data_IF_442188444252
#
_entry.id   IF_442188444252
#
_cell.length_a   1.000
_cell.length_b   1.000
_cell.length_c   1.000
_cell.angle_alpha   90.00
_cell.angle_beta   90.00
_cell.angle_gamma   90.00
#
_symmetry.space_group_name_H-M   'P 1'
#
loop_
_entity.id
_entity.type
_entity.pdbx_description
1 polymer ?
#
# COMPACT_ATOMS: atom_id res chain seq x y z
N UNK A 1 -21.09 -12.00 -7.25
CA UNK A 1 -19.95 -11.62 -6.58
C UNK A 1 -19.11 -10.59 -7.27
N UNK A 2 -18.35 -9.26 -6.28
CA UNK A 2 -17.54 -8.41 -6.95
C UNK A 2 -16.91 -9.04 -6.66
N UNK A 3 -15.91 -9.12 -7.40
CA UNK A 3 -14.59 -9.81 -7.46
C UNK A 3 -13.81 -8.82 -6.71
N UNK A 4 -12.45 -9.07 -5.93
CA UNK A 4 -12.04 -8.31 -5.00
C UNK A 4 -11.29 -7.08 -6.04
N UNK A 5 -10.92 -7.07 -6.71
CA UNK A 5 -10.16 -5.97 -7.61
C UNK A 5 -11.13 -5.11 -7.68
N UNK A 6 -12.29 -5.16 -8.40
CA UNK A 6 -13.60 -4.18 -8.23
C UNK A 6 -14.37 -3.40 -6.42
N UNK A 7 -13.39 -3.88 -5.83
CA UNK A 7 -13.81 -3.44 -4.28
C UNK A 7 -13.05 -2.26 -3.93
N UNK A 8 -11.54 -3.21 -4.48
CA UNK A 8 -10.45 -1.97 -4.36
C UNK A 8 -10.35 -1.10 -5.34
N UNK A 9 -10.95 -1.17 -6.21
CA UNK A 9 -11.00 0.06 -7.22
C UNK A 9 -11.90 1.01 -6.71
N UNK A 10 -13.10 0.65 -6.48
CA UNK A 10 -13.97 1.35 -5.87
C UNK A 10 -13.61 2.04 -4.75
N UNK A 11 -12.75 1.66 -3.85
CA UNK A 11 -12.36 2.11 -2.46
C UNK A 11 -11.04 3.68 -3.00
N UNK A 12 -10.65 3.04 -3.82
CA UNK A 12 -9.49 3.92 -4.50
C UNK A 12 -10.30 5.21 -5.35
N UNK A 13 -11.34 5.25 -5.87
CA UNK A 13 -11.85 6.01 -6.32
C UNK A 13 -12.76 7.45 -5.24
N UNK A 14 -12.32 6.88 -4.38
CA UNK A 14 -12.93 7.64 -3.21
C UNK A 14 -12.35 8.71 -2.76
N UNK A 15 -10.73 8.46 -3.17
CA UNK A 15 -9.63 9.06 -2.89
C UNK A 15 -9.02 10.23 -4.06
N UNK A 16 -9.00 11.56 -3.93
CA UNK A 16 -8.56 12.27 -4.83
C UNK A 16 -7.06 12.42 -5.14
N UNK A 17 -6.06 11.22 -3.88
CA UNK A 17 -4.76 11.43 -4.10
C UNK A 17 -4.68 9.54 -3.99
N UNK A 18 -3.32 9.22 -4.23
CA UNK A 18 -2.99 8.11 -4.21
C UNK A 18 -1.56 7.92 -3.62
N UNK A 19 -1.24 7.74 -2.48
CA UNK A 19 0.24 7.49 -2.00
C UNK A 19 1.29 6.66 -2.42
N UNK A 20 2.32 7.03 -2.32
CA UNK A 20 2.88 5.51 -2.36
C UNK A 20 4.68 6.33 -2.00
N UNK A 21 5.38 5.04 -2.05
CA UNK A 21 6.69 5.24 -1.80
C UNK A 21 7.38 4.40 -3.01
N UNK A 22 9.01 4.87 -2.93
CA UNK A 22 9.90 4.23 -3.59
C UNK A 22 9.57 2.45 -3.48
N UNK A 23 10.05 2.20 -1.89
CA UNK A 23 10.05 1.03 -1.54
C UNK A 23 8.68 0.54 -1.78
N UNK A 24 7.71 0.72 -1.42
CA UNK A 24 6.39 -0.09 -2.32
C UNK A 24 6.57 -0.24 -3.55
N UNK A 25 6.42 0.86 -3.96
CA UNK A 25 6.63 0.63 -6.03
C UNK A 25 8.06 -0.59 -6.66
N UNK A 26 9.23 -0.25 -5.62
CA UNK A 26 10.40 -1.53 -6.01
C UNK A 26 9.74 -3.14 -5.38
N UNK A 27 8.67 -2.77 -4.20
CA UNK A 27 8.34 -4.51 -3.92
C UNK A 27 6.82 -4.72 -5.00
N UNK A 28 6.10 -4.14 -5.42
CA UNK A 28 5.06 -4.53 -6.77
C UNK A 28 6.11 -4.30 -8.02
N UNK A 29 7.50 -3.89 -8.61
CA UNK A 29 8.27 -4.18 -9.10
C UNK A 29 8.70 -5.89 -9.11
N UNK A 30 8.84 -6.16 -8.14
CA UNK A 30 10.05 -7.73 -7.07
C UNK A 30 8.93 -9.00 -7.65
N UNK A 31 7.50 -8.25 -7.33
CA UNK A 31 6.42 -9.27 -7.30
C UNK A 31 6.03 -9.45 -8.71
N UNK A 32 6.17 -8.02 -9.74
CA UNK A 32 5.75 -8.47 -11.47
C UNK A 32 6.49 -9.25 -11.79
N UNK A 33 7.84 -9.30 -11.47
CA UNK A 33 9.07 -10.04 -12.19
C UNK A 33 8.86 -11.32 -11.31
N UNK A 34 8.31 -11.80 -10.84
CA UNK A 34 7.79 -13.42 -10.62
C UNK A 34 6.71 -14.01 -11.52
N UNK A 35 5.84 -12.93 -12.63
CA UNK A 35 5.15 -13.22 -13.02
C UNK A 35 5.58 -14.00 -14.92
N UNK A 36 4.76 -15.41 -15.24
CA UNK A 36 5.04 -15.60 -16.41
C UNK A 36 4.61 -14.86 -17.48
N UNK A 37 4.74 -14.29 -18.89
CA UNK A 37 4.57 -13.92 -20.07
C UNK A 37 3.26 -14.73 -20.28
N UNK A 38 2.05 -13.89 -20.65
CA UNK A 38 1.92 -12.62 -21.25
C UNK A 38 1.52 -11.37 -20.31
N UNK A 39 1.08 -12.07 -18.95
CA UNK A 39 0.89 -11.44 -18.18
C UNK A 39 2.24 -10.56 -16.95
N UNK A 40 2.98 -10.82 -17.20
CA UNK A 40 4.53 -9.48 -16.60
C UNK A 40 4.50 -8.38 -17.69
N UNK A 41 4.44 -8.67 -19.13
CA UNK A 41 4.61 -7.49 -19.87
C UNK A 41 3.14 -6.17 -19.97
N UNK A 42 2.06 -7.17 -19.14
CA UNK A 42 0.55 -6.63 -19.34
C UNK A 42 0.67 -5.70 -17.89
N UNK A 43 0.89 -6.32 -16.62
CA UNK A 43 1.42 -5.57 -15.79
C UNK A 43 2.38 -3.92 -15.50
N UNK A 44 3.61 -4.49 -16.43
CA UNK A 44 4.45 -3.37 -16.22
C UNK A 44 4.15 -2.30 -17.06
N UNK A 45 2.80 -2.55 -18.42
CA UNK A 45 2.29 -1.47 -19.19
C UNK A 45 1.35 -0.56 -18.02
N UNK A 46 0.70 -1.50 -17.19
CA UNK A 46 -0.24 -1.34 -16.64
C UNK A 46 0.58 -0.32 -15.30
N UNK A 47 1.57 -0.72 -14.81
CA UNK A 47 2.22 -0.33 -13.32
C UNK A 47 2.96 0.92 -14.52
N UNK A 48 3.35 1.17 -15.18
CA UNK A 48 3.80 2.39 -15.89
C UNK A 48 3.30 3.41 -15.65
N UNK A 49 1.22 3.65 -16.51
CA UNK A 49 0.29 4.59 -16.40
C UNK A 49 0.48 4.85 -15.04
N UNK A 50 -0.05 3.70 -14.09
CA UNK A 50 0.07 4.05 -12.89
C UNK A 50 0.70 4.59 -12.26
N UNK A 51 1.95 4.57 -12.26
CA UNK A 51 3.17 5.53 -11.41
C UNK A 51 3.05 6.94 -12.08
N UNK A 52 2.45 7.33 -13.30
CA UNK A 52 2.62 8.75 -13.68
C UNK A 52 1.05 9.23 -13.21
N UNK A 53 0.39 9.00 -12.03
CA UNK A 53 -1.11 9.25 -11.88
C UNK A 53 -0.88 9.18 -10.63
N UNK A 54 0.13 8.78 -9.58
CA UNK A 54 -0.11 8.81 -7.72
C UNK A 54 0.95 9.41 -7.72
N UNK A 55 1.22 9.64 -6.45
CA UNK A 55 1.90 10.83 -5.47
C UNK A 55 2.94 10.04 -4.55
N UNK A 56 4.23 9.48 -5.29
CA UNK A 56 5.19 9.50 -4.59
C UNK A 56 6.10 10.09 -3.67
N UNK A 57 7.02 9.77 -2.60
CA UNK A 57 7.20 10.17 -1.52
C UNK A 57 8.65 9.36 -1.37
N UNK A 58 9.27 10.59 -1.45
CA UNK A 58 10.93 9.60 -0.65
C UNK A 58 11.28 10.21 0.77
N UNK A 59 11.59 9.01 1.06
CA UNK A 59 12.24 9.39 2.77
C UNK A 59 13.60 8.67 2.75
N UNK A 60 14.43 9.01 3.46
CA UNK A 60 15.85 8.66 3.61
C UNK A 60 15.69 7.24 4.23
N UNK A 61 16.05 5.84 3.72
CA UNK A 61 16.04 4.66 4.89
C UNK A 61 16.54 4.72 6.41
N UNK A 62 17.73 6.05 6.16
CA UNK A 62 18.63 6.54 7.40
C UNK A 62 17.51 7.01 8.58
N UNK A 63 16.32 7.36 8.22
CA UNK A 63 15.35 7.99 9.19
C UNK A 63 14.93 6.91 9.18
N UNK A 64 13.77 6.24 8.65
CA UNK A 64 13.21 5.41 8.27
C UNK A 64 13.39 4.20 9.72
N UNK A 65 15.09 4.28 9.53
CA UNK A 65 15.13 3.12 10.77
C UNK A 65 15.07 3.71 12.02
N UNK A 66 15.29 4.59 12.55
CA UNK A 66 15.03 5.27 13.57
C UNK A 66 13.47 5.04 14.29
N UNK A 67 12.73 4.61 13.73
CA UNK A 67 11.32 3.81 13.64
C UNK A 67 11.33 2.55 14.47
N UNK A 68 10.35 2.98 15.87
CA UNK A 68 11.01 1.82 17.25
C UNK A 68 9.88 0.35 17.12
N UNK A 69 9.57 0.55 15.75
CA UNK A 69 8.69 -0.84 15.25
C UNK A 69 9.83 -1.47 14.25
N UNK A 70 10.85 -0.97 13.99
CA UNK A 70 11.58 -1.01 12.67
C UNK A 70 12.21 -2.71 12.62
N UNK A 71 12.47 -3.21 14.13
CA UNK A 71 13.07 -4.49 13.97
C UNK A 71 12.44 -5.57 13.84
N UNK A 72 10.81 -5.33 14.23
CA UNK A 72 9.59 -6.34 14.10
C UNK A 72 8.92 -5.79 12.56
N UNK A 73 9.14 -4.37 11.86
CA UNK A 73 8.50 -4.50 10.66
C UNK A 73 9.05 -4.15 9.14
N UNK A 74 10.27 -3.96 9.74
CA UNK A 74 11.28 -3.33 8.35
C UNK A 74 10.87 -2.24 7.70
N UNK A 75 12.00 -2.23 6.48
CA UNK A 75 11.90 -0.63 5.91
C UNK A 75 11.00 -0.15 5.23
N UNK A 76 9.91 -0.95 4.33
CA UNK A 76 8.48 -0.86 4.06
C UNK A 76 7.70 -0.26 4.76
N UNK A 77 7.40 -1.11 5.99
CA UNK A 77 6.04 -0.94 6.81
C UNK A 77 6.43 0.52 7.63
N UNK A 78 7.20 0.55 8.24
CA UNK A 78 8.19 1.91 8.92
C UNK A 78 7.79 3.03 8.13
N UNK A 79 8.41 2.96 6.79
CA UNK A 79 7.79 3.81 5.70
C UNK A 79 6.77 4.27 5.48
N UNK A 80 5.63 3.09 4.99
CA UNK A 80 4.23 3.42 5.40
C UNK A 80 4.05 4.07 6.99
N UNK A 81 4.56 3.75 8.14
CA UNK A 81 4.12 4.53 9.56
C UNK A 81 4.43 5.92 9.53
N UNK A 82 6.16 6.32 8.69
CA UNK A 82 6.63 7.47 9.02
C UNK A 82 5.64 8.29 8.25
N UNK A 83 4.80 8.10 6.97
CA UNK A 83 3.82 8.84 5.49
C UNK A 83 3.01 9.01 6.26
N UNK A 84 2.29 8.12 6.73
CA UNK A 84 1.71 8.56 6.99
C UNK A 84 0.41 8.95 8.47
N UNK A 85 1.65 9.36 9.36
CA UNK A 85 1.01 9.89 10.60
C UNK A 85 0.19 11.39 10.37
N UNK A 86 -0.68 11.60 10.59
CA UNK A 86 -1.76 12.35 10.80
C UNK A 86 -2.09 13.01 9.58
N UNK A 87 -1.71 12.26 8.48
CA UNK A 87 -1.60 12.73 7.15
C UNK A 87 -2.87 12.02 6.08
N UNK A 88 -2.13 10.60 6.51
CA UNK A 88 -3.16 9.52 5.34
C UNK A 88 -3.97 8.54 5.86
N UNK A 89 -4.76 8.17 5.43
CA UNK A 89 -5.43 6.79 5.63
C UNK A 89 -4.90 5.79 4.91
N UNK A 90 -3.79 4.67 5.87
CA UNK A 90 -3.51 3.85 5.01
C UNK A 90 -4.59 2.16 4.49
N UNK A 91 -4.69 1.99 3.21
CA UNK A 91 -5.19 0.35 3.43
C UNK A 91 -4.35 -0.86 3.08
N UNK A 92 -4.76 -1.36 4.18
CA UNK A 92 -3.53 -2.61 3.88
C UNK A 92 -4.54 -3.70 4.08
N UNK A 93 -4.33 -5.41 3.68
CA UNK A 93 -5.07 -6.52 4.16
C UNK A 93 -4.27 -6.97 5.03
N UNK A 94 -2.23 -6.60 5.12
CA UNK A 94 -1.76 -7.08 6.52
C UNK A 94 -2.36 -7.01 7.90
N UNK A 95 -2.66 -8.01 8.03
CA UNK A 95 -3.29 -7.85 10.10
C UNK A 95 -2.22 -7.36 10.97
N UNK A 96 -0.95 -7.66 10.90
CA UNK A 96 0.10 -7.40 11.57
C UNK A 96 0.56 -6.18 11.50
N UNK A 97 0.59 -5.86 10.38
CA UNK A 97 0.82 -4.03 10.33
C UNK A 97 -0.89 -2.86 10.59
N UNK A 98 -2.10 -3.62 10.02
CA UNK A 98 -2.82 -2.96 10.54
C UNK A 98 -3.25 -2.73 12.24
N UNK A 99 -2.62 -3.48 12.83
CA UNK A 99 -2.78 -3.97 14.39
C UNK A 99 -1.78 -2.77 14.34
N UNK A 100 -1.04 -2.73 14.50
CA UNK A 100 0.50 -1.58 14.45
C UNK A 100 0.13 -0.35 14.62
N UNK A 101 -0.38 -0.03 13.13
CA UNK A 101 -0.80 1.24 12.57
C UNK A 101 -2.16 1.74 13.45
N UNK A 102 -2.98 1.29 14.14
CA UNK A 102 -3.96 1.57 15.08
C UNK A 102 -3.41 2.02 16.44
N UNK A 103 -2.14 1.14 16.62
CA UNK A 103 -1.86 1.02 18.42
C UNK A 103 -0.95 2.61 18.24
N UNK A 104 -0.61 3.15 17.20
CA UNK A 104 0.01 4.14 16.79
C UNK A 104 -1.46 4.99 16.29
N UNK A 105 -2.24 5.54 16.59
CA UNK A 105 -3.27 6.23 16.77
C UNK A 105 -3.41 6.87 15.05
N UNK A 106 -2.55 5.79 13.99
CA UNK A 106 -2.36 6.54 12.48
C UNK A 106 -4.34 5.74 12.28
N UNK A 107 -4.73 6.24 11.08
CA UNK A 107 -5.76 5.68 10.15
C UNK A 107 -5.58 4.78 9.13
N UNK A 108 -6.43 3.54 9.75
CA UNK A 108 -6.11 2.70 8.69
C UNK A 108 -7.09 1.56 8.74
N UNK A 109 -7.50 1.35 7.16
CA UNK A 109 -8.05 0.25 7.07
C UNK A 109 -7.88 -0.97 6.67
N UNK A 110 -8.40 -2.21 7.13
CA UNK A 110 -8.27 -3.67 6.94
C UNK A 110 -9.07 -3.81 5.59
N UNK A 111 -8.56 -4.26 4.33
CA UNK A 111 -9.40 -3.94 3.27
C UNK A 111 -10.03 -5.76 3.47
N UNK A 112 -9.74 -6.22 4.14
CA UNK A 112 -10.76 -7.68 4.25
C UNK A 112 -11.65 -7.48 5.03
N UNK A 113 -11.73 -6.08 6.43
CA UNK A 113 -13.16 -6.08 7.06
C UNK A 113 -13.93 -5.46 5.62
N UNK A 114 -13.64 -4.83 4.38
CA UNK A 114 -15.14 -4.40 4.02
C UNK A 114 -15.80 -5.51 2.94
N UNK A 115 -14.80 -6.49 2.90
CA UNK A 115 -15.71 -7.58 2.38
C UNK A 115 -17.41 -7.83 2.73
N UNK A 116 -16.96 -7.67 4.31
CA UNK A 116 -18.60 -7.66 4.56
C UNK A 116 -19.67 -6.97 4.45
N UNK A 117 -19.29 -5.62 4.23
CA UNK A 117 -19.78 -4.77 3.69
C UNK A 117 -20.30 -4.18 2.24
N UNK A 118 -18.97 -4.60 1.35
CA UNK A 118 -19.41 -3.91 -0.15
C UNK A 118 -19.73 -5.46 -0.83
N UNK A 119 -20.16 -6.26 -0.11
CA UNK A 119 -20.37 -7.76 -0.90
C UNK A 119 -21.91 -7.83 -0.52
N UNK A 120 -22.75 -6.99 -0.09
CA UNK A 120 -24.22 -7.52 -0.63
C UNK A 120 -24.90 -7.20 -1.86
#
# INVERSE_FOLDING_TARGET
MLEPQLTLQKIIDLFSKIITTPNILTEVNSLTNQLGEPDRSKCFTLFSQIISEINEFFLPSQNIVQNNGFVKFGLTDCGIVEISKNQYLVLTDDFKLFNYLQSLEIDVINFNHLRDYLWK
#
